data_IF_676336747584
#
_entry.id   IF_676336747584
#
_cell.length_a   1.000
_cell.length_b   1.000
_cell.length_c   1.000
_cell.angle_alpha   90.00
_cell.angle_beta   90.00
_cell.angle_gamma   90.00
#
_symmetry.space_group_name_H-M   'P 1'
#
loop_
_entity.id
_entity.type
_entity.pdbx_description
1 polymer ?
#
# COMPACT_ATOMS: atom_id res chain seq x y z
N UNK A 1 0.37 8.33 24.62
CA UNK A 1 0.67 6.51 24.45
C UNK A 1 0.04 6.60 23.71
N UNK A 2 0.81 5.86 22.26
CA UNK A 2 0.02 5.24 21.75
C UNK A 2 -0.60 3.75 21.63
N UNK A 3 -1.28 3.36 21.53
CA UNK A 3 -2.29 1.84 21.99
C UNK A 3 -1.36 0.80 21.31
N UNK A 4 -1.14 -0.04 21.41
CA UNK A 4 -0.40 -1.33 21.06
C UNK A 4 -1.36 -1.34 19.25
N UNK A 5 -2.79 -0.96 19.11
CA UNK A 5 -3.03 -1.24 18.17
C UNK A 5 -2.60 0.07 17.09
N UNK A 6 -1.90 0.61 17.67
CA UNK A 6 -1.62 1.66 16.40
C UNK A 6 -0.19 1.19 15.64
N UNK A 7 0.58 0.10 16.28
CA UNK A 7 1.58 -0.33 15.76
C UNK A 7 1.86 -0.90 14.46
N UNK A 8 1.19 -1.69 13.99
CA UNK A 8 0.44 -2.21 12.98
C UNK A 8 0.29 -1.00 12.18
N UNK A 9 -0.79 -0.29 12.18
CA UNK A 9 -0.88 0.76 11.04
C UNK A 9 0.53 0.95 10.65
N UNK A 10 1.49 2.01 11.37
CA UNK A 10 2.17 2.58 11.21
C UNK A 10 3.47 1.64 9.99
N UNK A 11 3.33 0.23 10.49
CA UNK A 11 4.15 -0.63 9.79
C UNK A 11 3.71 -1.00 8.00
N UNK A 12 2.30 -0.83 8.21
CA UNK A 12 1.68 -1.13 7.04
C UNK A 12 1.39 0.52 6.46
N UNK A 13 1.42 1.96 7.00
CA UNK A 13 1.83 2.80 6.27
C UNK A 13 3.14 3.25 5.85
N UNK A 14 3.97 2.42 6.51
CA UNK A 14 5.79 2.50 5.97
C UNK A 14 5.91 2.34 4.52
N UNK A 15 4.94 0.36 4.47
CA UNK A 15 5.15 -0.02 3.61
C UNK A 15 4.26 0.40 1.77
N UNK A 16 3.54 1.40 2.44
CA UNK A 16 2.83 1.89 1.09
C UNK A 16 3.50 3.16 0.90
N UNK A 17 4.10 3.85 1.60
CA UNK A 17 5.01 4.91 1.38
C UNK A 17 6.40 4.65 0.58
N UNK A 18 6.93 3.51 0.75
CA UNK A 18 7.78 3.20 0.06
C UNK A 18 7.88 2.12 -1.22
N UNK A 19 6.83 2.09 -1.46
CA UNK A 19 6.71 1.03 -2.67
C UNK A 19 6.52 1.98 -3.51
N UNK A 20 6.54 2.81 -4.48
CA UNK A 20 6.90 3.74 -5.53
C UNK A 20 8.15 4.52 -5.37
N UNK A 21 8.82 4.80 -4.41
CA UNK A 21 10.20 5.33 -4.72
C UNK A 21 11.23 4.23 -4.81
N UNK A 22 10.95 2.72 -4.28
CA UNK A 22 11.38 1.85 -4.57
C UNK A 22 11.74 1.25 -5.98
N UNK A 23 10.41 1.30 -6.16
CA UNK A 23 9.55 1.30 -7.82
C UNK A 23 10.64 2.14 -8.66
N UNK A 24 10.58 3.07 -8.53
CA UNK A 24 11.18 4.50 -9.25
C UNK A 24 12.62 4.57 -9.44
N UNK A 25 13.64 3.55 -8.51
CA UNK A 25 14.73 3.75 -8.92
C UNK A 25 15.04 3.58 -10.86
N UNK A 26 14.72 3.53 -11.41
CA UNK A 26 14.86 3.26 -13.11
C UNK A 26 13.78 4.99 -13.32
N UNK A 27 13.93 5.92 -13.70
CA UNK A 27 13.28 6.81 -14.07
C UNK A 27 12.27 6.48 -14.85
N UNK A 28 11.77 6.17 -15.78
CA UNK A 28 11.08 5.47 -16.85
C UNK A 28 9.69 4.54 -15.71
N UNK A 29 9.63 4.23 -14.52
CA UNK A 29 8.76 3.99 -14.20
C UNK A 29 7.78 4.82 -13.93
N UNK A 30 8.39 5.96 -13.11
CA UNK A 30 7.64 7.17 -12.67
C UNK A 30 6.76 7.42 -13.90
N UNK A 31 7.48 7.70 -14.76
CA UNK A 31 6.71 8.59 -16.36
C UNK A 31 5.54 7.46 -16.52
N UNK A 32 5.82 6.14 -16.88
CA UNK A 32 5.01 5.14 -17.29
C UNK A 32 3.71 5.46 -16.08
N UNK A 33 4.28 5.06 -14.63
CA UNK A 33 2.90 5.21 -13.88
C UNK A 33 2.07 6.09 -13.74
N UNK A 34 2.58 7.37 -14.16
CA UNK A 34 2.19 8.89 -14.32
C UNK A 34 0.99 8.70 -15.56
N UNK A 35 1.70 8.50 -16.99
CA UNK A 35 1.06 8.35 -17.79
C UNK A 35 -0.24 7.32 -17.57
N UNK A 36 -0.25 6.05 -17.03
CA UNK A 36 -1.31 5.05 -16.82
C UNK A 36 -2.45 6.34 -15.68
N UNK A 37 -1.63 6.61 -14.80
CA UNK A 37 -2.60 7.14 -13.72
C UNK A 37 -3.54 8.65 -14.95
N UNK A 38 -3.29 9.62 -15.41
CA UNK A 38 -3.76 10.48 -16.28
C UNK A 38 -4.55 9.04 -17.76
N UNK A 39 -4.10 8.17 -18.11
CA UNK A 39 -5.04 7.37 -19.06
C UNK A 39 -6.25 7.06 -18.12
N UNK A 40 -6.13 6.99 -16.97
CA UNK A 40 -6.92 6.57 -16.17
C UNK A 40 -8.13 7.94 -15.53
N UNK A 41 -7.88 8.74 -15.93
CA UNK A 41 -8.15 10.24 -15.57
C UNK A 41 -8.25 10.37 -13.75
N UNK A 42 -7.20 9.69 -13.47
CA UNK A 42 -6.81 10.18 -12.22
C UNK A 42 -5.87 11.61 -11.83
N UNK A 43 -6.04 12.30 -11.42
CA UNK A 43 -5.22 13.32 -10.70
C UNK A 43 -3.53 12.61 -10.46
N UNK A 44 -2.71 12.97 -10.84
CA UNK A 44 -1.29 11.96 -10.61
C UNK A 44 -0.83 12.17 -9.35
N UNK A 45 -1.32 13.48 -8.23
CA UNK A 45 -0.93 13.29 -6.84
C UNK A 45 -2.04 12.25 -6.17
N UNK A 46 -2.93 12.67 -6.22
CA UNK A 46 -4.34 11.63 -5.98
C UNK A 46 -4.17 9.95 -6.09
N UNK A 47 -3.61 9.76 -7.57
CA UNK A 47 -3.37 8.30 -7.79
C UNK A 47 -2.18 7.65 -7.20
N UNK A 48 -1.20 8.38 -6.96
CA UNK A 48 0.23 8.16 -6.03
C UNK A 48 -0.16 8.04 -5.07
N UNK A 49 -0.96 8.72 -4.06
CA UNK A 49 -1.41 8.88 -3.02
C UNK A 49 -2.34 7.51 -2.70
N UNK A 50 -3.15 7.36 -3.59
CA UNK A 50 -3.89 5.88 -3.34
C UNK A 50 -3.69 5.04 -3.74
N UNK A 51 -2.34 4.69 -3.71
CA UNK A 51 -1.50 3.81 -4.72
C UNK A 51 -0.95 3.56 -3.13
N UNK A 52 -0.37 4.31 -2.52
CA UNK A 52 0.32 3.85 -1.18
C UNK A 52 -0.66 3.68 0.03
N UNK A 53 -1.73 4.24 -0.01
CA UNK A 53 -3.07 3.83 0.72
C UNK A 53 -3.67 2.70 0.76
N UNK A 54 -3.82 2.26 -0.67
CA UNK A 54 -4.12 0.61 -0.83
C UNK A 54 -3.60 -0.43 -0.43
N UNK A 55 -1.71 -0.23 -0.30
CA UNK A 55 -1.18 -1.09 -0.51
C UNK A 55 -0.66 -1.28 1.50
N UNK A 56 -1.05 -0.32 2.17
CA UNK A 56 -1.84 0.10 3.71
C UNK A 56 -2.56 -0.82 3.77
N UNK A 57 -3.86 -0.64 3.37
CA UNK A 57 -4.83 -1.20 3.65
C UNK A 57 -4.89 -2.63 3.13
N UNK A 58 -4.18 -3.24 2.42
CA UNK A 58 -4.13 -4.25 2.13
C UNK A 58 -2.99 -4.87 2.78
N UNK A 59 -1.94 -4.28 3.18
CA UNK A 59 -1.24 -4.91 4.22
C UNK A 59 -1.65 -5.16 5.50
N UNK A 60 -2.52 -4.14 6.09
CA UNK A 60 -3.70 -4.05 7.41
C UNK A 60 -4.49 -5.05 7.70
N UNK A 61 -5.14 -5.91 5.90
CA UNK A 61 -5.92 -6.72 6.16
C UNK A 61 -5.72 -7.72 6.65
N UNK A 62 -4.28 -8.36 5.88
CA UNK A 62 -3.60 -9.03 6.16
C UNK A 62 -3.10 -9.41 7.79
N UNK A 63 -2.72 -8.56 8.10
CA UNK A 63 -1.96 -8.48 9.15
C UNK A 63 -2.98 -8.46 10.55
N UNK A 64 -4.40 -8.21 10.10
CA UNK A 64 -5.23 -8.37 11.21
C UNK A 64 -5.72 -9.68 11.29
N UNK A 65 -6.10 -10.32 9.95
CA UNK A 65 -6.64 -11.45 9.98
C UNK A 65 -5.61 -12.57 10.56
N UNK A 66 -4.12 -12.01 10.44
CA UNK A 66 -3.38 -13.31 11.05
C UNK A 66 -2.92 -12.58 12.32
N UNK A 67 -3.71 -11.58 13.09
CA UNK A 67 -3.07 -11.19 14.13
C UNK A 67 -1.76 -10.85 14.73
N UNK A 68 -1.26 -10.09 13.56
CA UNK A 68 0.30 -10.03 14.28
C UNK A 68 0.63 -8.64 14.71
N UNK A 69 1.16 -8.88 15.66
CA UNK A 69 2.89 -7.45 16.04
C UNK A 69 2.84 -6.85 14.96
N UNK A 70 3.49 -5.44 15.63
CA UNK A 70 4.31 -4.39 14.49
C UNK A 70 5.68 -5.36 14.29
N UNK A 71 6.16 -6.11 15.61
CA UNK A 71 7.75 -6.99 14.74
C UNK A 71 7.19 -8.31 13.84
N UNK A 72 6.07 -8.57 13.82
CA UNK A 72 5.57 -9.79 13.12
C UNK A 72 5.29 -9.41 11.73
N UNK A 73 4.75 -8.63 11.57
CA UNK A 73 4.21 -7.47 10.48
C UNK A 73 5.78 -7.77 9.30
N UNK A 74 7.40 -7.74 9.71
CA UNK A 74 8.33 -7.57 9.06
C UNK A 74 8.34 -8.98 8.15
N UNK A 75 7.91 -10.32 8.97
CA UNK A 75 8.18 -11.59 8.55
C UNK A 75 6.98 -11.51 7.36
N UNK A 76 5.94 -10.79 7.39
CA UNK A 76 4.88 -10.63 6.64
C UNK A 76 5.12 -11.28 4.89
N UNK A 77 5.03 -11.91 3.86
CA UNK A 77 5.53 -12.39 2.62
C UNK A 77 4.49 -11.28 1.61
N UNK A 78 5.03 -10.62 0.64
CA UNK A 78 4.89 -9.26 -0.30
C UNK A 78 3.75 -10.18 -0.82
N UNK A 79 3.77 -11.32 -1.26
CA UNK A 79 3.01 -12.23 -2.03
C UNK A 79 1.55 -11.89 -1.31
N UNK A 80 1.54 -12.61 -0.04
CA UNK A 80 0.17 -11.88 0.28
C UNK A 80 -0.25 -10.57 0.68
N UNK A 81 0.50 -9.66 0.99
CA UNK A 81 -0.27 -8.44 0.67
C UNK A 81 -0.58 -8.18 -0.61
N UNK A 82 0.08 -8.42 -2.01
CA UNK A 82 -0.01 -8.53 -3.50
C UNK A 82 -1.32 -9.41 -3.82
N UNK A 83 -1.67 -10.46 -3.02
CA UNK A 83 -3.13 -10.97 -3.18
C UNK A 83 -4.36 -10.07 -2.61
N UNK A 84 -4.20 -10.42 -1.19
CA UNK A 84 -5.00 -9.31 -0.58
C UNK A 84 -5.27 -7.70 -1.39
N UNK A 85 -4.39 -7.18 -2.29
CA UNK A 85 -4.75 -5.93 -3.03
C UNK A 85 -6.42 -6.31 -3.88
N UNK A 86 -5.57 -7.39 -4.74
CA UNK A 86 -6.70 -7.87 -5.39
C UNK A 86 -8.00 -8.45 -4.87
N UNK A 87 -7.47 -9.32 -3.82
CA UNK A 87 -8.90 -10.28 -3.59
C UNK A 87 -9.71 -10.15 -2.57
N UNK A 88 -9.38 -8.75 -2.23
CA UNK A 88 -10.25 -8.39 -1.52
C UNK A 88 -11.59 -6.71 -2.11
N UNK A 89 -12.71 -7.17 -1.38
CA UNK A 89 -13.95 -6.17 -1.70
C UNK A 89 -13.31 -4.35 -0.85
N UNK A 90 -13.34 -3.40 -1.83
CA UNK A 90 -13.02 -1.96 -0.81
C UNK A 90 -13.65 -1.54 0.75
N UNK A 91 -14.31 -2.34 1.01
CA UNK A 91 -15.09 -2.26 1.92
C UNK A 91 -14.31 -3.69 3.30
N UNK A 92 -13.58 -4.38 2.65
CA UNK A 92 -13.38 -5.32 3.36
C UNK A 92 -11.47 -4.80 3.99
N UNK A 93 -10.80 -4.39 2.51
CA UNK A 93 -9.79 -3.42 2.91
C UNK A 93 -9.98 -2.13 4.42
N UNK A 94 -11.46 -1.30 4.29
CA UNK A 94 -11.70 -0.92 5.28
C UNK A 94 -11.94 -0.91 6.81
N UNK A 95 -12.40 -2.39 6.99
CA UNK A 95 -12.21 -3.16 8.11
C UNK A 95 -11.19 -3.00 8.97
N UNK A 96 -11.09 -3.00 10.38
CA UNK A 96 -10.60 -3.49 11.23
C UNK A 96 -9.62 -1.92 11.64
N UNK A 97 -9.54 -0.90 10.86
CA UNK A 97 -8.79 0.16 10.95
C UNK A 97 -9.04 0.80 12.48
N UNK A 98 -7.56 1.07 12.82
CA UNK A 98 -7.41 1.77 14.05
C UNK A 98 -8.52 3.14 14.50
N UNK A 99 -9.07 3.24 15.37
CA UNK A 99 -10.34 4.05 15.71
C UNK A 99 -9.51 6.05 15.20
N UNK A 100 -7.98 5.90 15.99
CA UNK A 100 -7.48 6.70 16.17
C UNK A 100 -5.93 6.81 14.53
N UNK A 101 -5.80 7.61 13.99
CA UNK A 101 -4.55 7.80 13.69
C UNK A 101 -3.15 8.71 14.00
N UNK A 102 -2.15 7.78 13.90
CA UNK A 102 -0.93 8.59 14.90
C UNK A 102 -0.44 10.19 13.61
N UNK A 103 -0.89 9.67 12.96
CA UNK A 103 -0.28 10.99 11.55
C UNK A 103 -1.76 11.17 10.83
N UNK A 104 -2.25 12.84 10.80
CA UNK A 104 -3.13 13.12 9.97
C UNK A 104 -2.98 13.06 8.17
N UNK A 105 -2.50 12.85 7.90
CA UNK A 105 -1.70 12.12 6.63
C UNK A 105 -2.48 11.16 6.55
N UNK A 106 -2.63 9.88 6.85
CA UNK A 106 -2.90 8.33 7.11
C UNK A 106 -4.27 8.89 7.20
N UNK A 107 -5.09 9.49 7.95
CA UNK A 107 -6.74 9.56 8.23
C UNK A 107 -7.28 10.29 6.72
N UNK A 108 -6.39 11.24 6.40
CA UNK A 108 -6.71 12.10 5.64
C UNK A 108 -6.56 10.79 3.74
N UNK A 109 -5.91 10.26 3.88
CA UNK A 109 -5.22 9.15 3.03
C UNK A 109 -6.68 7.99 2.70
N UNK A 110 -6.78 7.47 4.36
CA UNK A 110 -8.02 6.30 4.20
C UNK A 110 -9.25 6.98 3.54
N UNK A 111 -9.65 8.72 3.94
CA UNK A 111 -10.72 9.52 4.23
C UNK A 111 -10.84 8.95 2.38
N UNK A 112 -9.63 9.76 1.65
CA UNK A 112 -10.10 9.88 0.34
C UNK A 112 -10.23 8.27 -0.51
N UNK A 113 -9.35 7.28 0.08
CA UNK A 113 -9.81 5.89 -0.05
C UNK A 113 -11.43 5.74 -0.14
N UNK A 114 -11.97 6.05 0.81
CA UNK A 114 -13.25 5.77 1.61
C UNK A 114 -14.39 6.82 0.09
N UNK A 115 -14.22 7.84 -0.28
CA UNK A 115 -14.38 8.34 -1.09
C UNK A 115 -14.40 7.53 -2.62
N UNK A 116 -13.53 7.44 -2.89
CA UNK A 116 -13.14 6.24 -4.14
C UNK A 116 -14.44 4.72 -3.60
N UNK A 117 -13.98 4.33 -3.03
CA UNK A 117 -14.64 3.42 -2.75
C UNK A 117 -15.89 3.55 -2.83
N UNK A 118 -16.83 4.69 -2.30
CA UNK A 118 -18.02 4.71 -2.31
C UNK A 118 -18.93 5.99 -3.58
N UNK A 119 -18.06 6.45 -3.80
CA UNK A 119 -18.27 7.78 -4.50
C UNK A 119 -19.18 6.83 -6.15
N UNK A 120 -18.97 5.45 -6.77
CA UNK A 120 -19.94 4.98 -7.72
C UNK A 120 -19.45 5.58 -8.96
N UNK A 121 -20.30 5.30 -10.04
CA UNK A 121 -20.44 5.87 -11.26
C UNK A 121 -18.93 5.81 -12.12
N UNK A 122 -18.52 6.98 -12.72
CA UNK A 122 -17.48 7.06 -13.57
C UNK A 122 -16.23 6.47 -12.98
N UNK A 123 -16.12 6.61 -11.80
CA UNK A 123 -15.11 6.61 -10.81
C UNK A 123 -14.80 4.74 -10.69
N UNK A 124 -16.02 4.07 -10.97
CA UNK A 124 -15.69 3.07 -10.66
C UNK A 124 -15.13 1.82 -11.02
N UNK A 125 -14.26 1.93 -11.75
CA UNK A 125 -13.06 1.17 -12.73
C UNK A 125 -11.90 1.71 -12.21
N UNK A 126 -11.87 2.87 -11.52
CA UNK A 126 -10.52 3.41 -10.74
C UNK A 126 -9.72 2.86 -10.01
N UNK A 127 -10.76 2.20 -8.85
CA UNK A 127 -10.18 1.32 -7.17
C UNK A 127 -9.40 0.01 -8.10
N UNK A 128 -10.48 -0.27 -9.32
CA UNK A 128 -9.94 -2.02 -10.00
C UNK A 128 -8.67 -2.08 -10.17
N UNK A 129 -8.39 -0.88 -11.22
CA UNK A 129 -6.92 -0.57 -11.63
C UNK A 129 -5.76 -0.15 -10.94
N UNK A 130 -6.48 0.54 -10.05
CA UNK A 130 -5.41 0.93 -9.04
C UNK A 130 -5.10 -0.02 -7.95
N UNK A 131 -5.46 -1.37 -7.56
CA UNK A 131 -5.52 -2.36 -7.11
C UNK A 131 -4.47 -3.39 -7.98
N UNK A 132 -4.88 -3.45 -9.31
CA UNK A 132 -3.91 -4.09 -10.38
C UNK A 132 -2.73 -3.17 -10.20
N UNK A 133 -2.52 -2.57 -10.11
CA UNK A 133 -1.07 -1.81 -10.17
C UNK A 133 -0.42 -1.86 -8.78
N UNK A 134 -1.10 -1.78 -7.68
CA UNK A 134 -0.42 -2.24 -6.49
C UNK A 134 -0.14 -3.95 -6.54
N UNK A 135 -1.03 -4.54 -6.45
CA UNK A 135 -0.42 -5.76 -7.37
C UNK A 135 0.89 -5.61 -8.06
N UNK A 136 1.04 -5.21 -9.38
CA UNK A 136 2.08 -5.26 -10.15
C UNK A 136 3.31 -4.98 -9.55
N UNK A 137 2.96 -3.88 -8.48
CA UNK A 137 4.12 -2.97 -8.17
C UNK A 137 4.76 -3.89 -7.06
N UNK A 138 4.21 -4.78 -6.05
CA UNK A 138 4.74 -5.29 -5.11
C UNK A 138 5.32 -6.45 -5.58
N UNK A 139 4.69 -7.29 -6.95
CA UNK A 139 5.17 -8.27 -7.42
C UNK A 139 6.26 -8.08 -8.06
N UNK A 140 6.76 -6.63 -8.80
CA UNK A 140 7.79 -6.40 -9.28
C UNK A 140 8.90 -6.30 -8.26
N UNK A 141 8.68 -5.55 -7.10
CA UNK A 141 9.33 -5.61 -6.08
C UNK A 141 10.18 -6.86 -5.49
N UNK A 142 9.13 -7.69 -5.48
CA UNK A 142 9.20 -9.04 -4.64
C UNK A 142 10.55 -10.08 -5.49
N UNK A 143 9.99 -9.33 -7.29
CA UNK A 143 10.80 -10.42 -7.99
C UNK A 143 12.31 -9.73 -8.28
N UNK A 144 12.60 -8.71 -7.78
CA UNK A 144 13.84 -7.88 -7.61
C UNK A 144 14.53 -8.55 -6.37
N UNK A 145 13.82 -8.80 -5.20
CA UNK A 145 14.43 -10.08 -4.35
C UNK A 145 15.63 -11.02 -4.94
N UNK A 146 16.60 -11.43 -4.32
CA UNK A 146 17.22 -12.71 -4.57
C UNK A 146 16.70 -14.08 -3.72
N UNK A 147 16.14 -13.40 -2.58
CA UNK A 147 15.62 -14.70 -1.78
C UNK A 147 14.21 -15.02 -2.10
N UNK A 148 13.89 -16.49 -2.20
CA UNK A 148 12.51 -17.39 -2.13
C UNK A 148 12.03 -16.65 -1.05
N UNK A 149 10.28 -16.07 -1.50
CA UNK A 149 9.08 -15.93 -1.23
C UNK A 149 9.72 -14.30 -0.39
N UNK A 150 9.73 -13.23 -0.63
CA UNK A 150 10.81 -11.84 0.09
C UNK A 150 9.31 -11.36 1.03
N UNK A 151 9.84 -10.30 1.72
CA UNK A 151 8.80 -10.18 2.91
C UNK A 151 9.17 -8.87 2.88
N UNK A 152 8.28 -8.25 3.82
CA UNK A 152 7.62 -7.03 4.26
C UNK A 152 9.29 -6.15 4.94
N UNK A 153 9.94 -7.02 5.84
CA UNK A 153 11.01 -6.96 6.29
C UNK A 153 12.25 -6.70 4.84
N UNK A 154 11.94 -7.13 3.87
CA UNK A 154 12.92 -7.12 2.98
C UNK A 154 13.08 -5.58 2.00
N UNK A 155 11.54 -5.77 2.04
CA UNK A 155 11.37 -4.10 1.24
C UNK A 155 11.63 -3.03 2.42
N UNK A 156 11.49 -2.78 3.96
CA UNK A 156 12.13 -1.60 4.51
C UNK A 156 13.17 -2.09 4.92
N UNK A 157 14.25 -3.26 4.70
CA UNK A 157 15.63 -3.32 4.78
C UNK A 157 15.82 -2.40 3.46
N UNK A 158 15.53 -2.52 2.50
CA UNK A 158 16.11 -1.63 0.95
C UNK A 158 15.57 -0.44 0.94
N UNK A 159 14.77 -0.03 1.30
CA UNK A 159 14.42 1.16 1.76
C UNK A 159 15.35 2.05 2.90
N UNK A 160 15.37 1.62 3.97
CA UNK A 160 16.57 2.22 4.47
C UNK A 160 17.73 2.15 4.26
N UNK A 161 18.17 1.02 2.96
CA UNK A 161 19.58 1.51 2.23
C UNK A 161 19.32 2.51 1.23
N UNK A 162 18.62 2.81 0.51
CA UNK A 162 18.02 3.97 -0.19
C UNK A 162 17.91 5.18 0.72
N UNK A 163 17.70 5.34 2.13
CA UNK A 163 17.76 6.27 2.94
C UNK A 163 16.25 6.93 2.57
N UNK A 164 15.40 6.08 2.59
CA UNK A 164 13.62 6.79 2.57
C UNK A 164 13.66 7.22 3.57
N UNK A 165 12.25 8.05 4.14
CA UNK A 165 12.04 8.22 5.13
C UNK A 165 11.11 7.88 5.57
N UNK A 166 10.83 7.14 6.93
CA UNK A 166 10.04 6.51 7.83
C UNK A 166 8.88 6.84 8.42
#
# INVERSE_FOLDING_TARGET
MASDHDMPWRRCAYLGRVLLPLLDQEPWRQDRRRERLHSWGIDVAVGERLIEVFAALAAHAVAVDTSLSASEFETLPLSAVADAATGRQDFELLAGLPDAFAADRDEIAVKVFRLYAYKGGQTSLQLPRLSTEVRHTLTVLAARESVPSPTCGDIFRKADEANLPQ
#
